data_IF_279347483824
#
_entry.id   IF_279347483824
#
_cell.length_a   1.000
_cell.length_b   1.000
_cell.length_c   1.000
_cell.angle_alpha   90.00
_cell.angle_beta   90.00
_cell.angle_gamma   90.00
#
_symmetry.space_group_name_H-M   'P 1'
#
loop_
_entity.id
_entity.type
_entity.pdbx_description
1 polymer ?
#
# COMPACT_ATOMS: atom_id res chain seq x y z
N UNK A 1 -22.00 -15.39 15.61
CA UNK A 1 -21.25 -16.63 15.84
C UNK A 1 -21.02 -16.78 17.83
N UNK A 2 -21.54 -17.58 18.76
CA UNK A 2 -21.22 -17.73 19.93
C UNK A 2 -19.24 -17.40 20.02
N UNK A 3 -18.76 -18.43 18.89
CA UNK A 3 -17.42 -18.55 19.40
C UNK A 3 -16.24 -17.93 18.25
N UNK A 4 -16.53 -16.84 17.69
CA UNK A 4 -16.23 -16.00 16.53
C UNK A 4 -15.69 -16.74 15.63
N UNK A 5 -15.16 -16.40 14.47
CA UNK A 5 -14.44 -16.97 13.45
C UNK A 5 -13.40 -18.15 13.61
N UNK A 6 -13.43 -19.31 13.64
CA UNK A 6 -12.92 -20.65 13.85
C UNK A 6 -11.20 -20.57 13.20
N UNK A 7 -11.13 -20.00 11.80
CA UNK A 7 -10.22 -19.90 10.61
C UNK A 7 -9.89 -18.57 10.33
N UNK A 8 -8.45 -18.45 9.61
CA UNK A 8 -8.43 -17.83 8.56
C UNK A 8 -7.49 -18.42 7.39
N UNK A 9 -7.63 -18.08 5.56
CA UNK A 9 -7.03 -18.44 5.07
C UNK A 9 -5.50 -17.93 5.03
N UNK A 10 -4.43 -18.51 4.83
CA UNK A 10 -2.99 -18.07 4.19
C UNK A 10 -2.65 -18.62 2.96
N UNK A 11 -2.18 -17.59 2.61
CA UNK A 11 -1.52 -17.62 0.82
C UNK A 11 -0.28 -17.15 0.90
N UNK A 12 0.09 -18.43 0.12
CA UNK A 12 2.15 -17.53 -0.32
C UNK A 12 1.91 -16.86 -1.31
N UNK A 13 2.85 -15.92 -1.40
CA UNK A 13 2.63 -14.79 -2.23
C UNK A 13 3.78 -15.49 -3.64
N UNK A 14 4.49 -15.96 -3.11
CA UNK A 14 5.57 -16.89 -4.10
C UNK A 14 4.85 -18.61 -4.93
N UNK A 15 4.67 -18.85 -4.04
CA UNK A 15 3.67 -20.58 -4.78
C UNK A 15 2.58 -20.38 -5.03
N UNK A 16 1.70 -19.44 -4.71
CA UNK A 16 0.38 -19.52 -4.48
C UNK A 16 -0.45 -20.48 -3.27
N UNK A 17 0.08 -21.01 -3.35
CA UNK A 17 -0.27 -22.27 -1.81
C UNK A 17 -1.81 -21.17 -1.20
N UNK A 18 -2.33 -22.72 -0.85
CA UNK A 18 -3.51 -22.01 0.06
C UNK A 18 -3.57 -22.70 1.18
N UNK A 19 -3.59 -21.92 2.72
CA UNK A 19 -3.98 -23.34 3.37
C UNK A 19 -4.93 -22.60 4.21
N UNK A 20 -5.97 -23.50 4.74
CA UNK A 20 -6.74 -23.19 6.25
C UNK A 20 -6.23 -23.41 7.18
N UNK A 21 -6.10 -22.57 7.31
CA UNK A 21 -5.61 -22.32 9.18
C UNK A 21 -6.77 -22.30 10.29
N UNK A 22 -6.86 -23.80 11.07
CA UNK A 22 -7.48 -23.43 12.17
C UNK A 22 -6.90 -23.11 13.36
N UNK A 23 -7.77 -22.16 14.00
CA UNK A 23 -8.10 -21.59 15.59
C UNK A 23 -8.01 -22.15 16.45
N UNK A 24 -7.08 -22.21 17.72
CA UNK A 24 -7.74 -23.03 18.52
C UNK A 24 -9.10 -22.45 19.64
N UNK A 25 -8.90 -21.21 19.25
CA UNK A 25 -9.99 -20.18 19.59
C UNK A 25 -10.34 -19.40 18.20
N UNK A 26 -11.28 -19.19 18.98
CA UNK A 26 -12.27 -18.32 17.23
C UNK A 26 -11.80 -16.70 17.35
N UNK A 27 -11.31 -16.01 16.47
CA UNK A 27 -11.75 -14.40 16.63
C UNK A 27 -12.64 -13.95 16.98
N UNK A 28 -13.00 -13.33 18.11
CA UNK A 28 -14.69 -12.66 18.60
C UNK A 28 -13.98 -11.35 18.05
N UNK A 29 -13.08 -10.74 17.54
CA UNK A 29 -13.38 -9.22 17.33
C UNK A 29 -12.94 -8.91 15.84
N UNK A 30 -14.07 -8.53 15.35
CA UNK A 30 -14.40 -8.37 13.73
C UNK A 30 -14.80 -6.75 13.61
N UNK A 31 -14.63 -6.77 12.30
CA UNK A 31 -15.09 -5.45 11.74
C UNK A 31 -16.67 -5.80 11.36
N UNK A 32 -17.15 -6.69 11.03
CA UNK A 32 -18.53 -6.83 10.31
C UNK A 32 -19.65 -7.60 11.96
N UNK A 33 -18.92 -7.61 13.05
CA UNK A 33 -19.82 -7.95 14.41
C UNK A 33 -20.14 -7.00 14.94
N UNK A 34 -21.45 -7.20 15.96
CA UNK A 34 -22.07 -6.28 16.55
C UNK A 34 -21.58 -6.15 18.12
N UNK A 35 -22.11 -5.18 18.51
CA UNK A 35 -21.96 -4.58 20.00
C UNK A 35 -20.77 -4.80 20.91
N UNK A 36 -20.00 -5.70 21.55
CA UNK A 36 -18.73 -5.45 22.20
C UNK A 36 -17.49 -6.27 21.59
N UNK A 37 -18.53 -7.04 20.01
CA UNK A 37 -17.18 -7.74 19.13
C UNK A 37 -16.77 -6.80 18.17
N UNK A 38 -17.74 -6.21 17.68
CA UNK A 38 -16.96 -4.54 16.84
C UNK A 38 -15.69 -4.56 17.14
N UNK A 39 -15.03 -4.43 16.46
CA UNK A 39 -13.62 -3.96 16.74
C UNK A 39 -13.10 -2.06 16.70
N UNK A 40 -14.32 -1.65 15.96
CA UNK A 40 -13.99 -0.55 16.13
C UNK A 40 -14.64 0.60 17.24
N UNK A 41 -15.70 -0.28 17.77
CA UNK A 41 -16.24 0.08 19.01
C UNK A 41 -15.26 -0.43 20.35
N UNK A 42 -14.63 -1.25 20.53
CA UNK A 42 -13.88 -1.72 20.88
C UNK A 42 -12.63 -0.82 21.65
N UNK A 43 -12.18 -0.38 20.26
CA UNK A 43 -11.00 0.53 20.30
C UNK A 43 -11.85 1.58 20.72
N UNK A 44 -12.87 2.37 20.38
CA UNK A 44 -13.68 3.53 20.89
C UNK A 44 -13.79 3.35 22.25
N UNK A 45 -14.10 2.59 22.93
CA UNK A 45 -13.86 2.33 24.51
C UNK A 45 -12.82 2.57 24.98
N UNK A 46 -11.64 2.10 24.25
CA UNK A 46 -10.70 1.67 25.08
C UNK A 46 -9.52 2.60 24.99
N UNK A 47 -9.78 3.31 23.85
CA UNK A 47 -9.12 4.73 23.19
C UNK A 47 -10.26 5.92 22.83
N UNK A 48 -10.58 6.50 23.67
CA UNK A 48 -12.11 7.08 23.23
C UNK A 48 -11.13 8.29 22.71
N UNK A 49 -10.24 9.15 22.95
CA UNK A 49 -9.41 10.65 22.37
C UNK A 49 -8.67 9.97 20.74
N UNK A 50 -8.57 8.44 20.70
CA UNK A 50 -7.83 8.00 19.11
C UNK A 50 -8.55 8.00 18.19
N UNK A 51 -7.85 9.08 17.08
CA UNK A 51 -8.52 9.14 15.42
C UNK A 51 -7.82 7.83 14.76
N UNK A 52 -8.36 6.43 14.69
CA UNK A 52 -7.46 5.91 13.85
C UNK A 52 -8.35 5.46 12.22
N UNK A 53 -6.73 5.16 11.86
CA UNK A 53 -6.95 4.88 10.08
C UNK A 53 -7.36 3.34 10.28
N UNK A 54 -7.17 3.55 8.89
CA UNK A 54 -8.02 2.32 8.22
C UNK A 54 -7.24 0.69 9.24
N UNK A 55 -7.95 0.01 9.37
CA UNK A 55 -7.16 -1.30 10.36
C UNK A 55 -6.87 -1.84 9.13
N UNK A 56 -5.82 -2.79 8.88
CA UNK A 56 -5.27 -4.24 8.70
C UNK A 56 -5.64 -5.38 9.67
N UNK A 57 -5.40 -6.22 9.05
CA UNK A 57 -5.71 -7.80 10.16
C UNK A 57 -4.33 -8.27 9.69
N UNK A 58 -3.75 -8.84 10.05
CA UNK A 58 -2.38 -9.50 10.00
C UNK A 58 -2.21 -10.49 11.05
N UNK A 59 -1.16 -11.60 11.41
CA UNK A 59 -0.77 -12.92 11.77
C UNK A 59 0.39 -12.72 12.07
N UNK A 60 0.81 -12.80 13.76
CA UNK A 60 2.30 -12.90 14.04
C UNK A 60 2.59 -13.89 13.90
N UNK A 61 4.28 -14.06 14.08
CA UNK A 61 5.26 -15.40 14.02
C UNK A 61 4.96 -16.69 14.84
N UNK A 62 3.70 -16.22 15.77
CA UNK A 62 3.16 -17.29 16.46
C UNK A 62 1.82 -18.03 15.70
N UNK A 63 1.30 -17.34 14.71
CA UNK A 63 0.18 -17.77 13.77
C UNK A 63 -0.92 -17.03 14.58
N UNK A 64 -1.03 -15.86 15.61
CA UNK A 64 -2.18 -15.09 16.71
C UNK A 64 -2.98 -14.61 15.26
N UNK A 65 -4.19 -14.16 15.22
CA UNK A 65 -4.46 -13.19 14.45
C UNK A 65 -4.47 -11.57 15.36
N UNK A 66 -4.47 -10.44 14.23
CA UNK A 66 -3.93 -9.31 15.26
C UNK A 66 -4.96 -8.47 14.92
N UNK A 67 -5.55 -7.37 14.90
CA UNK A 67 -5.77 -6.15 13.90
C UNK A 67 -4.76 -5.39 14.52
N UNK A 68 -4.28 -4.58 13.07
CA UNK A 68 -3.09 -2.91 13.58
C UNK A 68 -3.96 -2.11 13.46
N UNK A 69 -4.18 -1.13 14.39
CA UNK A 69 -5.01 0.43 14.76
C UNK A 69 -4.26 1.28 14.40
N UNK A 70 -3.88 2.18 13.16
CA UNK A 70 -2.77 3.21 13.12
C UNK A 70 -3.21 4.25 14.14
N UNK A 71 -3.01 5.30 14.58
CA UNK A 71 -3.61 6.59 15.39
C UNK A 71 -3.05 7.48 14.47
N UNK A 72 -4.12 8.26 13.92
CA UNK A 72 -3.58 9.98 13.04
C UNK A 72 -3.01 10.12 13.95
N UNK A 73 -2.04 10.95 13.26
CA UNK A 73 -1.62 12.44 13.92
C UNK A 73 -1.60 13.46 13.52
N UNK A 74 -1.51 14.49 13.56
CA UNK A 74 -1.52 15.94 12.84
C UNK A 74 -0.91 16.84 12.88
N UNK A 75 -0.01 17.05 12.22
CA UNK A 75 1.55 17.84 12.15
C UNK A 75 1.10 19.28 12.23
N UNK A 76 0.21 19.97 11.47
CA UNK A 76 -0.34 21.19 11.55
C UNK A 76 -1.33 21.29 11.81
N UNK A 77 -2.39 20.62 12.93
CA UNK A 77 -3.88 20.68 13.43
C UNK A 77 -4.97 20.42 12.93
N UNK A 78 -5.65 21.81 12.75
CA UNK A 78 -6.41 21.98 12.07
C UNK A 78 -6.61 22.08 10.48
N UNK A 79 -4.99 22.44 10.22
CA UNK A 79 -4.32 22.49 8.55
C UNK A 79 -4.28 21.20 8.32
N UNK A 80 -4.17 20.07 8.57
CA UNK A 80 -3.91 19.10 8.06
C UNK A 80 -2.36 18.43 8.51
N UNK A 81 -2.01 17.61 7.70
CA UNK A 81 -0.47 17.18 7.72
C UNK A 81 -0.67 15.62 8.52
N UNK A 82 -1.39 15.12 8.25
CA UNK A 82 -1.52 13.70 8.38
C UNK A 82 -0.89 12.97 8.69
N UNK A 83 -0.25 12.37 9.49
CA UNK A 83 0.69 10.96 9.71
C UNK A 83 -0.12 10.05 10.31
N UNK A 84 1.51 8.73 11.07
CA UNK A 84 0.60 8.22 11.48
C UNK A 84 1.79 8.72 13.19
N UNK A 85 1.10 8.57 14.09
CA UNK A 85 1.89 8.88 15.73
C UNK A 85 1.90 7.56 16.33
N UNK A 86 1.01 6.76 16.50
CA UNK A 86 1.04 5.31 17.50
C UNK A 86 0.48 4.19 16.46
N UNK A 87 0.81 3.11 16.68
CA UNK A 87 -0.02 1.81 16.76
C UNK A 87 -0.85 1.37 17.61
N UNK A 88 -1.77 0.84 17.65
CA UNK A 88 -2.68 -0.03 18.62
C UNK A 88 -2.63 -1.40 18.30
N UNK A 89 -2.27 -2.27 18.76
CA UNK A 89 -2.24 -3.51 17.89
C UNK A 89 -3.49 -4.67 19.05
N UNK A 90 -3.94 -5.64 18.64
CA UNK A 90 -5.71 -5.39 19.15
C UNK A 90 -5.78 -7.22 19.10
N UNK A 91 -5.29 -7.81 19.97
CA UNK A 91 -5.60 -9.42 19.56
C UNK A 91 -6.93 -9.51 18.96
N UNK A 92 -7.39 -10.35 17.66
CA UNK A 92 -8.34 -10.42 17.52
C UNK A 92 -9.36 -12.17 18.06
N UNK A 93 -8.87 -12.63 18.76
CA UNK A 93 -9.05 -13.39 19.18
C UNK A 93 -9.63 -12.66 21.31
N UNK A 94 -8.80 -12.58 21.48
CA UNK A 94 -8.79 -11.95 23.79
C UNK A 94 -9.55 -10.60 23.66
N UNK A 95 -9.21 -9.35 22.21
CA UNK A 95 -9.28 -8.28 22.76
C UNK A 95 -8.87 -7.77 23.52
N UNK A 96 -7.18 -8.31 23.82
CA UNK A 96 -6.09 -7.24 24.52
C UNK A 96 -5.50 -6.75 23.52
N UNK A 97 -5.21 -5.38 23.88
CA UNK A 97 -4.32 -4.25 23.39
C UNK A 97 -3.28 -3.78 23.73
N UNK A 98 -2.44 -3.42 22.57
CA UNK A 98 -1.13 -2.80 23.10
C UNK A 98 -1.20 -1.74 22.18
N UNK A 99 -0.40 -0.50 22.77
CA UNK A 99 -0.14 0.52 22.18
C UNK A 99 1.12 1.36 22.24
N UNK A 100 1.97 0.91 20.65
CA UNK A 100 3.27 1.39 20.25
C UNK A 100 3.27 2.68 20.21
N UNK A 101 4.80 3.55 20.01
CA UNK A 101 4.94 4.49 19.64
C UNK A 101 5.62 3.69 17.82
N UNK A 102 5.34 4.80 16.91
CA UNK A 102 5.87 3.85 15.93
C UNK A 102 6.96 3.10 15.58
N UNK A 103 8.00 4.14 16.08
CA UNK A 103 9.50 3.72 16.53
C UNK A 103 9.24 2.14 16.58
N UNK A 104 8.23 1.91 17.71
CA UNK A 104 8.63 0.65 18.84
C UNK A 104 7.52 -0.61 17.89
N UNK A 105 7.31 -0.75 17.06
CA UNK A 105 6.44 -1.30 16.39
C UNK A 105 6.80 -2.86 16.21
N UNK A 106 6.58 -3.71 16.45
CA UNK A 106 7.08 -4.64 16.19
C UNK A 106 7.56 -5.47 14.38
N UNK A 107 8.15 -6.04 14.41
CA UNK A 107 8.79 -6.69 12.72
C UNK A 107 7.94 -7.25 12.01
N UNK A 108 6.83 -7.77 12.86
CA UNK A 108 6.05 -8.94 12.23
C UNK A 108 4.83 -7.73 11.64
N UNK A 109 4.59 -6.55 11.85
CA UNK A 109 3.94 -5.74 11.67
C UNK A 109 4.03 -5.11 10.28
N UNK A 110 3.18 -5.14 8.73
CA UNK A 110 3.84 -5.16 7.61
C UNK A 110 2.97 -3.27 7.74
N UNK A 111 1.92 -3.06 7.87
CA UNK A 111 0.58 -2.36 7.34
C UNK A 111 0.73 -1.08 8.47
N UNK A 112 1.77 -0.53 8.97
CA UNK A 112 1.35 0.95 9.50
C UNK A 112 0.78 2.00 9.02
N UNK A 113 1.47 2.28 7.60
CA UNK A 113 1.01 3.23 6.67
C UNK A 113 0.28 2.85 5.34
N UNK A 114 -0.88 3.03 5.50
CA UNK A 114 -1.65 3.05 4.15
C UNK A 114 -0.83 3.19 2.93
N UNK A 115 -1.27 2.20 2.08
CA UNK A 115 -0.74 3.12 0.43
C UNK A 115 -0.61 4.55 0.37
N UNK A 116 -2.09 5.17 0.21
CA UNK A 116 -2.48 6.51 -0.11
C UNK A 116 -1.61 7.07 0.95
N UNK A 117 -1.74 7.09 2.13
CA UNK A 117 -1.19 8.12 2.83
C UNK A 117 0.57 8.31 2.34
N UNK A 118 0.99 7.09 2.20
CA UNK A 118 2.51 7.10 1.78
C UNK A 118 2.79 7.68 0.05
N UNK A 119 1.81 7.95 -0.67
CA UNK A 119 1.50 8.66 -1.90
C UNK A 119 1.24 9.67 -1.27
N UNK A 120 0.08 10.35 -0.57
CA UNK A 120 -0.14 11.92 0.04
C UNK A 120 1.39 12.61 0.36
N UNK A 121 2.33 12.13 1.59
CA UNK A 121 3.21 12.00 2.18
C UNK A 121 4.23 12.52 1.28
N UNK A 122 4.52 11.53 -0.15
CA UNK A 122 5.48 11.64 -1.21
C UNK A 122 5.03 12.52 -1.81
N UNK A 123 3.88 12.95 -2.15
CA UNK A 123 2.87 14.26 -3.12
C UNK A 123 3.47 15.71 -2.25
N UNK A 124 3.31 15.63 -1.04
CA UNK A 124 3.91 16.98 -0.53
C UNK A 124 4.82 17.32 -0.41
N UNK A 125 5.62 15.84 -0.33
CA UNK A 125 6.92 16.50 -0.21
C UNK A 125 7.60 16.79 -1.81
N UNK A 126 6.97 16.50 -3.02
CA UNK A 126 7.51 16.67 -3.74
C UNK A 126 6.95 18.17 -4.64
N UNK A 127 6.06 18.44 -4.16
CA UNK A 127 4.88 19.25 -4.51
C UNK A 127 5.73 21.00 -3.84
N UNK A 128 6.00 20.64 -2.49
CA UNK A 128 6.64 21.55 -1.74
C UNK A 128 7.80 22.24 -1.58
N UNK A 129 8.62 21.02 -1.96
CA UNK A 129 9.89 21.02 -1.86
C UNK A 129 10.65 22.50 -1.96
N UNK A 130 10.60 23.46 -2.99
CA UNK A 130 10.77 24.94 -3.17
C UNK A 130 9.44 25.92 -2.58
N UNK A 131 8.52 25.15 -1.35
CA UNK A 131 7.83 25.58 -0.85
C UNK A 131 6.58 26.22 -1.65
N UNK A 132 5.57 26.91 -0.99
CA UNK A 132 4.35 27.16 -1.04
C UNK A 132 4.03 27.87 -2.24
N UNK A 133 4.54 28.88 -2.80
CA UNK A 133 4.27 29.43 -3.84
C UNK A 133 5.02 29.19 -4.83
N UNK A 134 6.23 28.68 -5.00
CA UNK A 134 6.43 27.40 -6.31
C UNK A 134 5.44 26.58 -6.44
N UNK A 135 5.08 25.88 -5.91
CA UNK A 135 3.64 24.49 -5.82
C UNK A 135 2.70 25.00 -6.92
N UNK A 136 2.23 26.72 -6.74
CA UNK A 136 1.03 27.40 -7.31
C UNK A 136 1.77 28.72 -8.39
N UNK A 137 2.61 28.89 -8.53
CA UNK A 137 3.35 29.82 -9.93
C UNK A 137 4.10 29.28 -10.25
N UNK A 138 5.23 28.80 -9.86
CA UNK A 138 6.05 28.57 -10.74
C UNK A 138 6.26 26.71 -10.83
N UNK A 139 6.59 25.77 -9.84
CA UNK A 139 6.00 24.60 -9.93
C UNK A 139 7.59 23.81 -10.68
N UNK A 140 8.73 24.81 -10.15
CA UNK A 140 10.08 23.95 -10.77
C UNK A 140 10.27 23.03 -10.02
N UNK A 141 10.82 21.79 -10.58
CA UNK A 141 11.56 20.53 -9.62
C UNK A 141 10.00 20.15 -8.96
N UNK A 142 8.78 20.28 -9.05
CA UNK A 142 7.70 19.67 -8.50
C UNK A 142 7.57 18.24 -9.08
N UNK A 143 7.67 17.50 -8.28
CA UNK A 143 7.42 15.79 -8.52
C UNK A 143 6.16 15.78 -7.80
N UNK A 144 5.43 14.45 -8.69
CA UNK A 144 4.08 13.90 -8.49
C UNK A 144 4.38 12.45 -8.57
N UNK A 145 3.68 11.51 -7.62
CA UNK A 145 3.55 10.32 -8.03
C UNK A 145 2.72 10.24 -9.61
N UNK A 146 3.03 8.65 -9.85
CA UNK A 146 1.97 8.46 -11.60
C UNK A 146 0.72 8.17 -10.12
N UNK A 147 -0.49 7.75 -11.55
CA UNK A 147 -1.72 7.10 -10.84
C UNK A 147 -1.83 5.42 -10.19
N UNK A 148 -1.92 5.49 -9.65
CA UNK A 148 -1.88 3.88 -9.19
C UNK A 148 -0.62 3.26 -7.98
N UNK A 149 -0.86 2.11 -7.82
CA UNK A 149 0.52 1.96 -7.22
C UNK A 149 0.25 0.73 -7.57
N UNK A 150 1.69 -0.26 -6.58
CA UNK A 150 2.40 -1.95 -6.83
C UNK A 150 2.72 -2.09 -5.56
N UNK A 151 2.37 -3.47 -4.81
CA UNK A 151 3.03 -3.87 -3.38
C UNK A 151 4.34 -4.58 -3.90
N UNK A 152 5.37 -4.62 -3.40
CA UNK A 152 6.89 -5.61 -3.31
C UNK A 152 6.77 -5.52 -1.80
N UNK A 153 7.37 -7.40 -1.47
CA UNK A 153 7.88 -7.99 -0.46
C UNK A 153 9.21 -7.89 -0.44
N UNK A 154 10.27 -6.91 0.06
CA UNK A 154 11.39 -6.80 0.32
C UNK A 154 11.72 -6.48 1.72
N UNK A 155 12.90 -7.92 2.14
CA UNK A 155 13.63 -7.97 3.23
C UNK A 155 12.63 -8.12 4.50
N UNK A 156 11.73 -8.91 4.24
CA UNK A 156 10.51 -9.13 5.28
C UNK A 156 9.58 -7.93 5.42
N UNK A 157 9.35 -7.15 4.63
CA UNK A 157 8.55 -5.51 4.70
C UNK A 157 7.98 -5.82 3.75
N UNK A 158 6.03 -4.95 3.21
CA UNK A 158 5.74 -4.44 2.16
C UNK A 158 6.14 -3.11 1.51
N UNK A 159 6.30 -3.16 0.56
CA UNK A 159 6.86 -1.92 0.35
C UNK A 159 6.05 -1.30 -0.77
N UNK A 160 5.23 0.06 -0.81
CA UNK A 160 4.64 0.63 -1.86
C UNK A 160 5.28 0.82 -3.44
N UNK A 161 5.25 0.83 -4.67
CA UNK A 161 6.01 0.84 -5.69
C UNK A 161 5.13 2.08 -6.47
N UNK A 162 5.49 2.54 -7.01
CA UNK A 162 4.93 4.18 -7.67
C UNK A 162 5.38 5.02 -8.94
N UNK A 163 5.26 4.78 -9.79
CA UNK A 163 6.08 5.73 -10.55
C UNK A 163 6.08 7.52 -10.22
N UNK A 164 6.67 8.15 -10.89
CA UNK A 164 7.17 9.66 -10.19
C UNK A 164 7.55 10.19 -11.62
N UNK A 165 6.22 11.62 -11.76
CA UNK A 165 6.76 12.26 -13.34
C UNK A 165 7.21 14.08 -12.39
N UNK A 166 7.11 14.73 -13.48
CA UNK A 166 7.46 16.01 -13.06
C UNK A 166 5.67 16.89 -13.40
N UNK A 167 5.77 17.73 -12.26
CA UNK A 167 4.39 18.42 -12.72
C UNK A 167 3.95 19.44 -13.80
N UNK A 168 5.34 19.48 -14.65
CA UNK A 168 5.66 21.07 -15.66
C UNK A 168 6.07 20.32 -16.98
N UNK A 169 6.53 18.87 -16.55
CA UNK A 169 6.83 18.05 -17.95
C UNK A 169 5.77 17.24 -18.58
N UNK A 170 6.44 16.66 -19.70
CA UNK A 170 5.79 15.28 -20.50
C UNK A 170 5.62 14.54 -19.94
N UNK A 171 4.13 13.63 -20.31
CA UNK A 171 3.94 12.65 -19.42
C UNK A 171 4.50 11.17 -19.84
N UNK A 172 6.27 11.84 -19.21
CA UNK A 172 6.95 10.71 -18.73
C UNK A 172 7.35 10.72 -17.42
N UNK A 173 7.94 9.30 -17.20
CA UNK A 173 8.43 9.20 -15.84
C UNK A 173 10.06 9.50 -15.63
N UNK A 174 10.13 10.66 -14.49
CA UNK A 174 11.98 10.72 -13.93
C UNK A 174 11.97 10.07 -12.83
N UNK A 175 11.40 9.06 -12.23
CA UNK A 175 11.81 7.84 -11.81
C UNK A 175 10.39 7.15 -11.02
N UNK A 176 10.91 6.16 -10.50
CA UNK A 176 10.22 5.48 -9.44
C UNK A 176 10.39 5.29 -7.66
N UNK A 177 9.23 5.50 -6.71
CA UNK A 177 9.46 5.63 -5.83
C UNK A 177 9.58 3.96 -4.88
N UNK A 178 10.23 3.43 -4.07
CA UNK A 178 9.42 2.29 -3.03
C UNK A 178 9.51 3.43 -1.68
N UNK A 179 8.44 3.03 -1.41
CA UNK A 179 7.68 3.25 -0.06
C UNK A 179 7.47 2.19 1.07
N UNK A 180 8.17 1.94 1.99
CA UNK A 180 7.84 0.88 3.08
C UNK A 180 6.89 1.44 4.11
N UNK A 181 5.90 0.19 4.30
CA UNK A 181 4.34 0.75 4.53
C UNK A 181 4.45 0.45 6.53
N UNK A 182 5.96 -0.29 7.02
CA UNK A 182 6.14 -0.07 8.52
C UNK A 182 7.03 0.86 8.90
N UNK A 183 7.93 1.47 8.54
CA UNK A 183 8.65 2.80 8.78
C UNK A 183 8.75 3.42 8.37
N UNK A 184 7.76 4.30 7.03
CA UNK A 184 7.96 5.10 6.25
C UNK A 184 9.53 5.45 5.24
N UNK A 185 9.88 4.64 5.59
CA UNK A 185 11.34 4.48 4.45
C UNK A 185 11.36 4.69 3.16
N UNK A 186 11.89 5.70 2.29
CA UNK A 186 11.10 5.86 0.82
C UNK A 186 12.76 6.20 0.39
N UNK A 187 12.78 5.21 -0.74
CA UNK A 187 13.77 5.20 -1.94
C UNK A 187 13.52 5.56 -3.41
N UNK A 188 14.32 6.59 -3.74
CA UNK A 188 13.51 7.02 -5.32
C UNK A 188 14.25 6.72 -5.73
N UNK A 189 14.19 6.25 -7.28
CA UNK A 189 15.08 5.68 -8.01
C UNK A 189 15.06 6.40 -9.47
N UNK A 190 16.01 7.41 -9.90
CA UNK A 190 16.19 7.45 -11.15
C UNK A 190 16.16 7.09 -12.33
N UNK A 191 14.91 6.90 -13.10
CA UNK A 191 14.65 6.28 -14.19
C UNK A 191 13.92 7.18 -15.22
N UNK A 192 14.38 7.48 -16.38
CA UNK A 192 13.78 8.38 -17.38
C UNK A 192 13.02 7.00 -18.43
N UNK A 193 11.63 7.24 -18.53
CA UNK A 193 10.81 6.18 -19.72
C UNK A 193 9.18 6.75 -19.48
N UNK A 194 8.65 5.64 -20.30
CA UNK A 194 7.05 5.62 -20.69
C UNK A 194 6.83 5.64 -18.81
N UNK A 195 5.42 6.33 -18.63
CA UNK A 195 4.60 6.24 -17.40
C UNK A 195 4.06 4.74 -17.41
N UNK A 196 3.77 4.15 -16.43
CA UNK A 196 2.77 3.12 -16.19
C UNK A 196 1.70 2.86 -17.16
N UNK A 197 0.56 4.50 -17.42
CA UNK A 197 -0.32 4.07 -17.57
C UNK A 197 -0.53 3.84 -19.74
N UNK A 198 0.97 4.49 -19.68
CA UNK A 198 1.17 4.33 -21.15
C UNK A 198 1.71 3.17 -21.56
N UNK A 199 2.30 2.42 -20.83
CA UNK A 199 2.52 1.11 -20.93
C UNK A 199 0.71 0.47 -20.54
N UNK A 200 0.40 0.09 -20.35
CA UNK A 200 -0.92 -0.68 -19.86
C UNK A 200 -1.56 -0.07 -21.02
N UNK A 201 -1.72 1.11 -21.55
CA UNK A 201 -2.81 1.40 -22.88
C UNK A 201 -2.12 0.15 -23.84
N UNK A 202 -0.61 0.29 -23.77
CA UNK A 202 0.06 -0.29 -24.94
C UNK A 202 -0.15 -1.85 -25.15
N UNK A 203 -0.14 -2.24 -23.74
CA UNK A 203 -0.47 -3.84 -23.43
C UNK A 203 -2.15 -3.87 -24.09
N UNK A 204 -2.93 -3.25 -23.55
CA UNK A 204 -4.43 -3.33 -23.84
C UNK A 204 -4.41 -3.28 -25.08
N UNK A 205 -3.97 -2.21 -25.74
CA UNK A 205 -4.08 -2.31 -27.40
C UNK A 205 -3.64 -3.22 -28.15
N UNK A 206 -2.42 -3.85 -27.65
CA UNK A 206 -2.00 -5.05 -28.37
C UNK A 206 -3.11 -6.27 -28.35
N UNK A 207 -3.80 -6.63 -27.73
CA UNK A 207 -5.00 -7.49 -27.12
C UNK A 207 -6.54 -7.19 -27.61
N UNK A 208 -6.49 -5.96 -27.83
CA UNK A 208 -7.92 -4.89 -28.16
C UNK A 208 -9.47 -6.10 -28.18
N UNK A 209 -8.80 -7.23 -29.06
CA UNK A 209 -9.75 -7.91 -29.09
C UNK A 209 -9.81 -8.97 -28.42
N UNK A 210 -9.34 -9.14 -27.16
CA UNK A 210 -9.90 -9.99 -26.12
C UNK A 210 -10.59 -9.46 -24.91
N UNK A 211 -10.77 -8.13 -24.51
CA UNK A 211 -11.05 -7.16 -23.87
C UNK A 211 -10.65 -7.38 -22.61
N UNK A 212 -8.70 -7.75 -22.47
CA UNK A 212 -8.55 -8.06 -21.65
C UNK A 212 -7.93 -6.24 -20.95
N UNK A 213 -7.97 -6.25 -19.72
CA UNK A 213 -7.49 -5.03 -18.50
C UNK A 213 -6.19 -5.56 -18.03
N UNK A 214 -5.54 -4.02 -18.13
CA UNK A 214 -3.68 -4.16 -17.68
C UNK A 214 -3.97 -3.88 -16.12
N UNK A 215 -3.33 -4.61 -15.49
CA UNK A 215 -2.90 -4.43 -14.23
C UNK A 215 -2.00 -3.29 -13.64
N UNK A 216 -1.54 -2.63 -12.80
CA UNK A 216 -0.63 -1.74 -12.82
C UNK A 216 0.81 -2.31 -12.70
N UNK A 217 1.64 -1.72 -13.58
CA UNK A 217 3.12 -2.56 -14.01
C UNK A 217 3.56 -2.85 -13.14
N UNK A 218 4.52 -3.60 -12.78
CA UNK A 218 5.54 -3.81 -12.29
C UNK A 218 6.87 -3.30 -13.04
N UNK A 219 7.86 -2.39 -12.45
CA UNK A 219 9.21 -2.60 -13.19
C UNK A 219 10.21 -3.38 -12.72
N UNK A 220 10.93 -3.89 -13.65
CA UNK A 220 11.53 -5.20 -13.20
C UNK A 220 13.15 -4.75 -14.12
N UNK A 221 14.02 -5.28 -13.66
CA UNK A 221 15.57 -5.49 -14.44
C UNK A 221 15.65 -6.18 -15.07
N UNK A 222 15.11 -6.55 -16.42
CA UNK A 222 15.20 -8.21 -17.36
C UNK A 222 16.67 -7.50 -17.78
N UNK A 223 18.03 -8.13 -17.54
CA UNK A 223 18.97 -8.34 -18.48
C UNK A 223 19.50 -6.96 -18.52
N UNK A 224 19.64 -6.51 -17.71
CA UNK A 224 20.16 -4.84 -17.65
C UNK A 224 18.95 -3.78 -18.09
N UNK A 225 18.24 -3.97 -18.48
CA UNK A 225 17.10 -3.29 -18.74
C UNK A 225 15.82 -3.02 -18.18
N UNK A 226 15.68 -1.70 -17.82
CA UNK A 226 14.34 -1.80 -17.27
C UNK A 226 12.94 -1.77 -17.90
N UNK A 227 12.13 -2.59 -17.52
CA UNK A 227 10.89 -3.29 -18.48
C UNK A 227 9.67 -3.45 -17.91
N UNK A 228 8.51 -2.89 -17.88
CA UNK A 228 7.28 -3.08 -17.10
C UNK A 228 6.95 -4.56 -17.64
N UNK A 229 6.86 -5.07 -15.94
CA UNK A 229 5.80 -6.87 -16.14
C UNK A 229 4.60 -6.13 -16.02
N UNK A 230 3.77 -6.30 -16.77
CA UNK A 230 2.16 -6.15 -16.49
C UNK A 230 1.27 -7.33 -17.20
N UNK A 231 0.11 -7.85 -16.07
CA UNK A 231 -1.09 -8.81 -15.99
C UNK A 231 -2.25 -8.12 -17.09
N UNK A 232 -2.54 -8.91 -17.57
CA UNK A 232 -3.42 -8.38 -18.40
C UNK A 232 -5.04 -9.59 -17.79
N UNK A 233 -6.10 -9.09 -17.48
CA UNK A 233 -7.15 -10.18 -16.69
C UNK A 233 -8.60 -9.87 -17.55
N UNK A 234 -9.24 -11.02 -17.64
CA UNK A 234 -10.78 -11.07 -18.51
C UNK A 234 -11.48 -10.19 -17.32
N UNK A 235 -12.89 -10.35 -17.86
CA UNK A 235 -13.86 -9.48 -16.95
C UNK A 235 -14.15 -9.98 -15.70
N UNK A 236 -13.64 -11.24 -15.26
CA UNK A 236 -14.09 -12.22 -14.35
C UNK A 236 -13.11 -11.77 -13.29
N UNK A 237 -11.93 -11.13 -13.92
CA UNK A 237 -10.78 -10.36 -12.88
C UNK A 237 -9.47 -11.58 -12.70
N UNK A 238 -9.77 -12.91 -13.80
CA UNK A 238 -8.40 -13.59 -13.74
C UNK A 238 -7.47 -13.26 -15.00
N UNK A 239 -6.41 -13.34 -14.51
CA UNK A 239 -5.20 -13.07 -14.78
C UNK A 239 -5.10 -14.57 -16.25
N UNK A 240 -4.92 -13.67 -17.21
CA UNK A 240 -4.90 -14.47 -18.76
C UNK A 240 -4.19 -14.56 -19.58
N UNK A 241 -3.06 -13.36 -19.48
CA UNK A 241 -1.61 -13.24 -19.64
C UNK A 241 -1.20 -12.63 -19.44
N UNK A 242 0.72 -11.98 -19.68
CA UNK A 242 1.44 -11.24 -19.47
C UNK A 242 2.17 -10.58 -20.39
N UNK A 243 2.66 -9.15 -20.49
CA UNK A 243 2.87 -8.74 -21.48
C UNK A 243 3.84 -7.94 -20.61
N UNK A 244 5.28 -7.60 -21.78
CA UNK A 244 6.42 -7.03 -20.56
C UNK A 244 6.58 -5.69 -21.83
N UNK A 245 7.11 -4.81 -21.67
CA UNK A 245 7.05 -3.08 -22.10
C UNK A 245 8.31 -3.04 -21.73
N UNK A 246 9.45 -2.21 -22.66
CA UNK A 246 10.52 -1.73 -22.62
C UNK A 246 9.96 -0.37 -21.93
N UNK A 247 10.97 0.42 -21.24
CA UNK A 247 10.63 1.57 -20.59
C UNK A 247 11.56 2.75 -21.52
N UNK A 248 11.82 2.62 -22.67
CA UNK A 248 12.39 3.51 -23.80
C UNK A 248 11.86 3.38 -24.79
N UNK A 249 11.46 4.60 -25.07
CA UNK A 249 10.79 5.14 -25.82
C UNK A 249 11.74 5.10 -27.15
N UNK A 250 11.33 4.13 -27.93
CA UNK A 250 11.72 4.76 -29.49
C UNK A 250 10.85 5.41 -29.81
N UNK A 251 12.24 6.60 -29.96
CA UNK A 251 11.90 7.69 -31.05
C UNK A 251 11.51 6.82 -32.37
#
# INVERSE_FOLDING_TARGET
MKDGIPAYIKIDMATQNTELVKLSEGMKYTTSDHFNRNIYRHLRFNYPTYIFNDLSFEIDEDGVPYWICPVKKYNIGLFGGTTIGRVVLCNAITGETTDYAVEDVPQWVDRVYSADLLVELYNYHGTLKHGFFNSVLGQKDCLNTTDGYNYLAIDDDVWVYTGVTSITGDQSNVGFVLMNQRTMETKFYEIEGATESSAMSSAEGQVQNLHYTATFPLLLNISGEPTYFIALKDDAGLVKKYAVSYTHLTL
#
